data_IF_186757406903
#
_entry.id   IF_186757406903
#
_cell.length_a   1.000
_cell.length_b   1.000
_cell.length_c   1.000
_cell.angle_alpha   90.00
_cell.angle_beta   90.00
_cell.angle_gamma   90.00
#
_symmetry.space_group_name_H-M   'P 1'
#
loop_
_entity.id
_entity.type
_entity.pdbx_description
1 polymer ?
#
# COMPACT_ATOMS: atom_id res chain seq x y z
N UNK A 1 20.41 -3.43 -8.89
CA UNK A 1 20.30 -4.49 -7.98
C UNK A 1 21.29 -4.69 -7.09
N UNK A 2 21.49 -4.59 -5.79
CA UNK A 2 22.58 -4.56 -4.93
C UNK A 2 22.95 -6.01 -4.63
N UNK A 3 21.33 -7.14 -4.57
CA UNK A 3 22.07 -8.75 -4.40
C UNK A 3 20.82 -9.34 -5.32
N UNK A 4 21.34 -9.03 -6.69
CA UNK A 4 20.96 -9.68 -7.69
C UNK A 4 20.14 -11.17 -7.69
N UNK A 5 20.82 -12.08 -6.60
CA UNK A 5 20.52 -13.42 -6.37
C UNK A 5 19.66 -13.27 -5.17
N UNK A 6 19.75 -12.56 -4.54
CA UNK A 6 18.71 -12.58 -3.47
C UNK A 6 16.74 -12.83 -4.07
N UNK A 7 15.95 -13.84 -3.41
CA UNK A 7 14.78 -13.80 -4.08
C UNK A 7 13.92 -12.44 -3.12
N UNK A 8 13.43 -11.59 -4.54
CA UNK A 8 12.42 -10.74 -4.23
C UNK A 8 11.15 -11.17 -3.99
N UNK A 9 10.45 -11.98 -4.53
CA UNK A 9 9.54 -12.87 -4.29
C UNK A 9 9.32 -13.91 -3.86
N UNK A 10 8.37 -14.87 -3.43
CA UNK A 10 8.26 -16.40 -2.99
C UNK A 10 6.60 -16.25 -3.66
N UNK A 11 6.40 -17.27 -4.18
CA UNK A 11 4.64 -17.61 -4.10
C UNK A 11 4.53 -19.13 -4.63
N UNK A 12 3.32 -20.31 -4.46
CA UNK A 12 3.25 -20.93 -4.69
C UNK A 12 3.28 -21.60 -5.78
N UNK A 13 3.30 -20.79 -6.75
CA UNK A 13 3.44 -20.62 -8.61
C UNK A 13 4.73 -20.66 -8.99
N UNK A 14 6.01 -19.78 -8.03
CA UNK A 14 6.89 -19.27 -8.78
C UNK A 14 7.74 -18.74 -8.10
N UNK A 15 9.46 -18.81 -7.66
CA UNK A 15 10.16 -17.46 -6.78
C UNK A 15 10.76 -16.83 -8.07
N UNK A 16 10.89 -16.13 -7.93
CA UNK A 16 11.93 -14.81 -8.60
C UNK A 16 12.88 -13.97 -8.04
N UNK A 17 14.13 -13.84 -8.40
CA UNK A 17 14.67 -13.15 -7.58
C UNK A 17 14.66 -11.66 -7.96
N UNK A 18 15.54 -10.92 -7.24
CA UNK A 18 16.02 -9.26 -7.24
C UNK A 18 16.23 -8.72 -9.14
N UNK A 19 17.14 -9.76 -9.48
CA UNK A 19 18.02 -9.48 -10.56
C UNK A 19 16.62 -9.90 -11.84
N UNK A 20 15.85 -11.12 -11.73
CA UNK A 20 14.91 -11.50 -12.62
C UNK A 20 13.95 -10.36 -12.65
N UNK A 21 13.31 -9.85 -11.56
CA UNK A 21 12.32 -9.06 -11.18
C UNK A 21 12.67 -7.88 -11.90
N UNK A 22 13.53 -7.28 -11.75
CA UNK A 22 14.22 -5.98 -12.57
C UNK A 22 14.71 -6.29 -14.19
N UNK A 23 14.99 -7.29 -14.07
CA UNK A 23 15.00 -7.55 -15.78
C UNK A 23 13.74 -7.73 -16.09
N UNK A 24 12.66 -8.18 -15.80
CA UNK A 24 11.35 -8.30 -16.50
C UNK A 24 10.53 -7.13 -16.36
N UNK A 25 10.76 -6.39 -15.49
CA UNK A 25 10.05 -4.82 -14.87
C UNK A 25 10.88 -3.76 -15.80
N UNK A 26 11.99 -3.71 -16.20
CA UNK A 26 13.06 -3.38 -16.95
C UNK A 26 12.14 -3.28 -18.87
N UNK A 27 11.88 -4.23 -18.69
CA UNK A 27 11.46 -5.34 -20.67
C UNK A 27 10.03 -4.53 -20.31
N UNK A 28 9.46 -4.58 -19.80
CA UNK A 28 7.79 -4.52 -20.03
C UNK A 28 7.63 -2.62 -19.46
N UNK A 29 8.75 -1.90 -18.74
CA UNK A 29 8.46 -0.61 -19.12
C UNK A 29 9.42 0.27 -20.14
N UNK A 30 9.91 -0.61 -20.67
CA UNK A 30 10.12 0.46 -21.72
C UNK A 30 9.40 0.12 -22.89
N UNK A 31 8.66 -1.48 -23.15
CA UNK A 31 7.61 -1.15 -23.45
C UNK A 31 6.18 -0.56 -23.44
N UNK A 32 5.88 -0.24 -22.12
CA UNK A 32 5.14 0.71 -21.96
C UNK A 32 5.61 2.29 -22.09
N UNK A 33 6.87 2.45 -22.32
CA UNK A 33 7.32 3.84 -22.40
C UNK A 33 7.17 4.33 -24.45
N UNK A 34 7.68 3.25 -24.71
CA UNK A 34 7.11 3.09 -26.62
C UNK A 34 5.40 3.25 -26.71
N UNK A 35 4.40 3.03 -25.26
CA UNK A 35 2.91 3.61 -25.95
C UNK A 35 2.70 4.52 -25.29
N UNK A 36 3.93 5.74 -24.59
CA UNK A 36 3.79 7.07 -24.53
C UNK A 36 3.13 7.06 -22.66
N UNK A 37 3.34 5.79 -22.05
CA UNK A 37 3.93 5.93 -20.52
C UNK A 37 4.71 7.07 -20.20
N UNK A 38 4.39 7.94 -19.19
CA UNK A 38 5.68 8.98 -18.67
C UNK A 38 5.12 9.74 -17.52
N UNK A 39 5.38 10.74 -16.98
CA UNK A 39 5.39 10.94 -15.55
C UNK A 39 3.67 11.38 -15.55
N UNK A 40 2.82 11.12 -14.38
CA UNK A 40 1.46 11.51 -14.17
C UNK A 40 0.54 10.92 -15.27
N UNK A 41 1.00 9.87 -16.34
CA UNK A 41 0.46 9.28 -16.89
C UNK A 41 -0.05 7.80 -16.37
N UNK A 42 -1.58 7.57 -16.41
CA UNK A 42 -2.08 6.63 -15.83
C UNK A 42 -2.27 4.95 -16.21
N UNK A 43 -1.64 4.06 -15.76
CA UNK A 43 -2.15 2.51 -16.64
C UNK A 43 -2.53 1.97 -15.40
N UNK A 44 -3.65 1.12 -16.13
CA UNK A 44 -4.70 0.35 -15.75
C UNK A 44 -3.75 -1.18 -15.39
N UNK A 45 -4.09 -1.45 -14.37
CA UNK A 45 -3.43 -2.65 -13.91
C UNK A 45 -4.67 -3.98 -13.57
N UNK A 46 -5.18 -4.87 -14.55
CA UNK A 46 -5.66 -5.82 -14.14
C UNK A 46 -5.85 -6.98 -14.80
N UNK A 47 -4.62 -7.68 -13.58
CA UNK A 47 -3.96 -8.99 -13.14
C UNK A 47 -4.76 -9.57 -11.89
N UNK A 48 -4.60 -11.11 -12.28
CA UNK A 48 -5.12 -11.67 -11.07
C UNK A 48 -3.31 -11.71 -10.01
N UNK A 49 -3.73 -12.16 -8.78
CA UNK A 49 -2.53 -11.80 -7.74
C UNK A 49 -1.46 -12.55 -8.25
N UNK A 50 -0.54 -12.82 -8.76
CA UNK A 50 0.49 -13.34 -9.37
C UNK A 50 2.27 -12.32 -9.44
N UNK A 51 3.11 -13.14 -9.26
CA UNK A 51 4.56 -12.49 -9.61
C UNK A 51 4.34 -11.19 -11.09
N UNK A 52 3.54 -11.74 -11.79
CA UNK A 52 3.49 -10.88 -12.99
C UNK A 52 3.00 -9.59 -12.82
N UNK A 53 1.67 -9.72 -11.33
CA UNK A 53 0.80 -8.30 -11.43
C UNK A 53 2.21 -7.67 -10.42
N UNK A 54 3.43 -8.00 -9.64
CA UNK A 54 4.46 -6.76 -9.38
C UNK A 54 5.16 -6.82 -10.53
N UNK A 55 5.56 -7.23 -10.80
CA UNK A 55 6.19 -7.31 -12.69
C UNK A 55 5.26 -5.71 -13.32
N UNK A 56 4.10 -6.03 -13.47
CA UNK A 56 3.47 -4.74 -13.93
C UNK A 56 3.52 -3.58 -12.82
N UNK A 57 3.07 -3.36 -11.66
CA UNK A 57 3.08 -2.34 -11.02
C UNK A 57 4.38 -1.45 -11.33
N UNK A 58 5.95 -2.88 -11.07
CA UNK A 58 6.99 -1.82 -11.22
C UNK A 58 7.45 -1.32 -12.56
N UNK A 59 7.34 -2.14 -13.26
CA UNK A 59 7.16 -1.68 -14.70
C UNK A 59 6.26 -0.88 -14.85
N UNK A 60 5.01 -0.21 -14.38
CA UNK A 60 4.65 1.00 -14.59
C UNK A 60 4.98 2.31 -13.41
N UNK A 61 5.55 1.84 -12.49
CA UNK A 61 6.38 3.06 -11.99
C UNK A 61 7.65 3.23 -12.75
N UNK A 62 8.48 2.44 -13.12
CA UNK A 62 9.73 2.21 -13.79
C UNK A 62 9.62 3.21 -14.93
N UNK A 63 8.79 3.05 -15.40
CA UNK A 63 8.06 3.62 -16.97
C UNK A 63 7.56 5.55 -16.49
N UNK A 64 7.96 5.57 -15.21
CA UNK A 64 6.93 7.06 -14.75
C UNK A 64 5.68 7.50 -14.51
N UNK A 65 4.87 6.26 -14.88
CA UNK A 65 3.40 6.51 -15.10
C UNK A 65 3.38 5.90 -13.61
N UNK A 66 1.63 6.36 -13.04
CA UNK A 66 1.24 5.95 -12.19
C UNK A 66 0.27 4.92 -12.37
N UNK A 67 -0.04 3.94 -11.16
CA UNK A 67 -0.36 2.79 -11.18
C UNK A 67 -2.08 2.67 -10.72
N UNK A 68 -3.40 2.75 -11.72
CA UNK A 68 -4.27 1.76 -11.43
C UNK A 68 -4.55 0.82 -11.27
N UNK A 69 -4.21 -0.03 -10.10
CA UNK A 69 -4.75 -1.67 -10.17
C UNK A 69 -6.31 -1.58 -9.39
N UNK A 70 -6.61 -2.68 -10.43
CA UNK A 70 -8.09 -3.09 -10.91
C UNK A 70 -7.95 -4.85 -10.25
N UNK A 71 -9.16 -4.73 -9.48
CA UNK A 71 -9.64 -6.22 -8.94
C UNK A 71 -10.02 -6.77 -10.27
N UNK A 72 -9.87 -8.11 -10.57
CA UNK A 72 -11.07 -8.68 -11.79
C UNK A 72 -12.03 -9.38 -10.91
N UNK A 73 -11.86 -9.86 -9.79
CA UNK A 73 -13.19 -10.20 -8.77
C UNK A 73 -14.19 -9.36 -8.92
N UNK A 74 -14.01 -7.51 -9.11
CA UNK A 74 -14.85 -7.19 -8.95
C UNK A 74 -16.22 -6.77 -10.16
N UNK A 75 -17.30 -6.63 -9.43
CA UNK A 75 -18.40 -6.62 -10.54
C UNK A 75 -18.39 -5.49 -11.97
N UNK A 76 -18.50 -5.95 -12.90
CA UNK A 76 -18.38 -5.42 -13.86
C UNK A 76 -18.64 -3.76 -14.25
N UNK A 77 -19.54 -3.32 -13.42
CA UNK A 77 -20.25 -2.49 -13.55
C UNK A 77 -18.90 -1.49 -12.64
N UNK A 78 -18.54 -2.05 -11.71
CA UNK A 78 -17.78 -1.35 -11.12
C UNK A 78 -16.50 -1.11 -11.78
N UNK A 79 -15.72 -2.10 -12.35
CA UNK A 79 -14.54 -1.69 -13.30
C UNK A 79 -14.99 -0.61 -14.24
N UNK A 80 -15.92 -0.69 -15.35
CA UNK A 80 -16.29 0.29 -15.94
C UNK A 80 -16.35 1.66 -15.44
N UNK A 81 -16.75 2.12 -14.57
CA UNK A 81 -17.32 3.37 -13.51
C UNK A 81 -15.56 3.46 -13.09
N UNK A 82 -14.52 2.68 -12.74
CA UNK A 82 -13.40 3.25 -12.61
C UNK A 82 -12.56 3.63 -14.05
N UNK A 83 -12.56 2.80 -14.71
CA UNK A 83 -12.17 3.08 -15.93
C UNK A 83 -12.65 4.49 -16.46
N UNK A 84 -13.83 4.54 -16.86
CA UNK A 84 -14.14 5.46 -17.51
C UNK A 84 -13.86 6.84 -16.66
N UNK A 85 -13.88 6.71 -15.13
CA UNK A 85 -13.27 8.24 -14.62
C UNK A 85 -11.85 8.29 -14.37
N UNK A 86 -11.48 7.45 -14.67
CA UNK A 86 -9.70 7.38 -14.33
C UNK A 86 -9.05 7.79 -15.99
N UNK A 87 -10.32 7.54 -17.25
CA UNK A 87 -9.92 7.59 -18.79
C UNK A 87 -8.16 6.97 -19.18
N UNK A 88 -8.33 5.72 -18.04
CA UNK A 88 -6.46 5.40 -18.59
C UNK A 88 -6.46 5.30 -20.04
N UNK A 89 -5.13 5.19 -20.72
CA UNK A 89 -4.90 5.38 -21.87
C UNK A 89 -4.38 3.85 -22.33
N UNK A 90 -4.09 3.34 -21.15
CA UNK A 90 -3.36 1.52 -21.56
C UNK A 90 -3.87 1.10 -20.15
N UNK A 91 -4.29 -0.39 -20.68
CA UNK A 91 -5.06 -1.21 -19.51
C UNK A 91 -3.97 -2.79 -19.74
N UNK A 92 -3.22 -2.85 -18.72
CA UNK A 92 -2.67 -3.98 -18.59
C UNK A 92 -2.98 -5.00 -18.12
N UNK A 93 -3.61 -6.27 -18.76
CA UNK A 93 -4.34 -7.59 -18.82
C UNK A 93 -4.04 -9.05 -18.86
N UNK A 94 -4.43 -10.14 -18.80
CA UNK A 94 -4.27 -11.28 -18.84
C UNK A 94 -5.42 -12.02 -19.87
N UNK A 95 -4.77 -12.74 -21.09
CA UNK A 95 -5.97 -13.18 -22.23
C UNK A 95 -7.86 -13.85 -21.48
N UNK A 96 -7.81 -14.42 -20.42
CA UNK A 96 -8.57 -15.15 -20.28
C UNK A 96 -9.09 -14.20 -19.08
N UNK A 97 -8.97 -13.36 -19.04
CA UNK A 97 -9.54 -11.86 -18.00
C UNK A 97 -10.58 -10.98 -19.17
N UNK A 98 -10.22 -10.86 -20.15
CA UNK A 98 -10.86 -10.51 -21.49
C UNK A 98 -12.37 -10.29 -21.29
N UNK A 99 -12.76 -11.60 -21.81
CA UNK A 99 -14.06 -11.38 -21.51
C UNK A 99 -14.85 -11.07 -20.07
N UNK A 100 -14.32 -10.42 -19.20
CA UNK A 100 -14.85 -10.12 -17.89
C UNK A 100 -14.62 -8.22 -17.88
N UNK A 101 -13.40 -7.62 -18.50
CA UNK A 101 -13.25 -6.43 -18.53
C UNK A 101 -14.72 -5.43 -19.43
N UNK A 102 -15.19 -4.78 -19.08
CA UNK A 102 -15.74 -3.57 -19.44
C UNK A 102 -15.08 -3.33 -21.14
N UNK A 103 -16.43 -2.52 -21.85
CA UNK A 103 -15.81 -2.25 -23.37
C UNK A 103 -14.99 -0.84 -23.07
N UNK A 104 -14.35 -0.52 -23.02
CA UNK A 104 -13.00 0.51 -22.78
C UNK A 104 -12.39 1.13 -23.87
N UNK A 105 -11.76 2.57 -23.46
CA UNK A 105 -11.50 3.24 -24.76
C UNK A 105 -9.91 3.12 -24.85
N UNK A 106 -9.48 2.63 -23.92
CA UNK A 106 -8.13 1.96 -23.27
C UNK A 106 -7.14 1.48 -24.23
N UNK A 107 -6.09 1.18 -24.92
CA UNK A 107 -5.03 0.69 -25.67
C UNK A 107 -4.64 -1.06 -24.31
N UNK A 108 -5.46 -2.31 -24.86
CA UNK A 108 -5.35 -3.07 -24.15
C UNK A 108 -4.22 -3.49 -24.28
N UNK A 109 -3.18 -4.22 -23.04
CA UNK A 109 -2.06 -4.90 -23.75
C UNK A 109 -2.09 -6.26 -22.32
N UNK A 110 -2.59 -7.30 -23.12
CA UNK A 110 -2.41 -9.11 -22.76
C UNK A 110 -1.17 -9.35 -22.60
N UNK A 111 -0.54 -9.13 -20.87
CA UNK A 111 1.00 -9.49 -20.60
C UNK A 111 1.15 -11.10 -21.44
N UNK A 112 0.37 -12.06 -21.42
CA UNK A 112 0.68 -13.64 -22.30
C UNK A 112 0.66 -13.56 -23.49
N UNK A 113 0.71 -12.58 -24.10
CA UNK A 113 0.30 -12.29 -25.55
C UNK A 113 1.85 -11.75 -26.19
N UNK A 114 1.86 -10.81 -25.30
CA UNK A 114 3.26 -9.86 -25.79
C UNK A 114 4.54 -10.32 -25.16
N UNK A 115 4.59 -11.91 -24.77
CA UNK A 115 5.61 -11.99 -24.15
C UNK A 115 6.90 -12.42 -24.68
N UNK A 116 6.67 -12.76 -25.99
CA UNK A 116 7.91 -12.73 -26.82
C UNK A 116 8.48 -11.38 -27.05
N UNK A 117 7.56 -10.33 -27.38
CA UNK A 117 7.96 -9.09 -27.64
C UNK A 117 8.96 -8.25 -26.64
N UNK A 118 8.71 -8.32 -25.37
CA UNK A 118 9.17 -7.91 -24.08
C UNK A 118 10.04 -8.82 -23.92
N UNK A 119 10.99 -10.27 -24.14
CA UNK A 119 12.07 -11.04 -23.72
C UNK A 119 13.44 -10.07 -25.16
N UNK A 120 12.23 -8.94 -26.35
CA UNK A 120 13.48 -8.46 -26.79
C UNK A 120 13.92 -6.97 -26.22
N UNK A 121 12.94 -6.47 -25.80
CA UNK A 121 13.32 -5.33 -24.48
C UNK A 121 14.40 -5.55 -24.00
N UNK A 122 15.23 -3.87 -24.10
CA UNK A 122 16.45 -3.78 -23.29
C UNK A 122 15.77 -3.96 -22.03
N UNK A 123 16.81 -4.92 -21.01
CA UNK A 123 16.93 -5.06 -19.67
C UNK A 123 17.38 -3.68 -19.20
N UNK A 124 17.97 -2.86 -19.15
CA UNK A 124 18.31 -1.70 -18.63
C UNK A 124 17.36 -1.08 -17.68
N UNK A 125 18.07 -0.57 -16.65
CA UNK A 125 16.78 0.62 -16.48
C UNK A 125 16.40 1.83 -17.16
N UNK A 126 15.16 2.09 -17.05
CA UNK A 126 14.80 3.40 -18.41
C UNK A 126 15.77 4.54 -17.56
N UNK A 127 15.85 5.50 -18.51
CA UNK A 127 16.56 6.75 -17.79
C UNK A 127 15.23 8.01 -17.91
N UNK A 128 14.19 7.83 -16.63
CA UNK A 128 12.96 8.54 -16.93
C UNK A 128 12.98 9.74 -15.30
N UNK A 129 13.09 10.72 -15.61
CA UNK A 129 13.23 11.62 -14.54
C UNK A 129 11.53 11.90 -14.08
N UNK A 130 11.83 11.19 -13.06
CA UNK A 130 10.55 11.52 -11.73
C UNK A 130 10.71 11.96 -10.48
N UNK A 131 9.66 13.03 -10.55
CA UNK A 131 9.64 13.57 -9.38
C UNK A 131 8.86 12.91 -8.10
N UNK A 132 9.31 13.40 -6.98
CA UNK A 132 8.81 13.00 -5.53
C UNK A 132 7.15 13.17 -5.88
N UNK A 133 6.55 14.12 -6.11
CA UNK A 133 5.39 15.31 -6.43
C UNK A 133 4.80 13.92 -7.79
N UNK A 134 5.24 13.52 -8.58
CA UNK A 134 4.62 13.00 -9.38
C UNK A 134 3.70 11.67 -9.07
N UNK A 135 2.45 11.24 -9.64
CA UNK A 135 1.76 10.02 -9.20
C UNK A 135 2.38 8.60 -8.57
N UNK A 136 2.26 7.68 -7.99
CA UNK A 136 2.69 6.71 -7.73
C UNK A 136 1.34 5.86 -7.78
N UNK A 137 0.68 5.99 -7.76
CA UNK A 137 -0.63 5.32 -8.08
C UNK A 137 -1.92 6.01 -7.53
N UNK A 138 -3.31 5.37 -8.10
CA UNK A 138 -4.60 5.76 -7.83
C UNK A 138 -5.16 4.54 -6.92
N UNK A 139 -6.01 4.43 -6.60
CA UNK A 139 -6.77 3.83 -5.35
C UNK A 139 -8.26 4.57 -4.93
N UNK A 140 -9.36 3.38 -5.78
CA UNK A 140 -10.58 4.05 -5.65
C UNK A 140 -11.15 3.59 -4.08
N UNK A 141 -11.62 4.70 -3.76
CA UNK A 141 -12.43 4.20 -2.53
C UNK A 141 -13.99 4.64 -2.53
N UNK A 142 -14.71 3.47 -1.34
CA UNK A 142 -16.34 3.69 -1.65
C UNK A 142 -16.37 5.39 -1.34
N UNK A 143 -17.36 6.15 -2.35
CA UNK A 143 -17.40 7.65 -1.77
C UNK A 143 -18.68 7.35 -1.24
N UNK A 144 -19.13 7.91 0.16
CA UNK A 144 -19.80 8.54 0.73
C UNK A 144 -21.33 9.43 -0.09
N UNK A 145 -21.08 9.42 -1.53
CA UNK A 145 -22.22 9.39 -2.10
C UNK A 145 -22.67 8.00 -2.64
N UNK A 146 -21.79 6.83 -2.70
CA UNK A 146 -21.78 5.59 -3.24
C UNK A 146 -21.16 5.82 -4.60
N UNK A 147 -20.51 6.46 -5.34
CA UNK A 147 -19.71 6.29 -6.47
C UNK A 147 -18.14 6.51 -5.75
N UNK A 148 -17.79 5.69 -6.55
CA UNK A 148 -15.99 5.36 -5.92
C UNK A 148 -15.33 6.63 -6.22
N UNK A 149 -14.35 7.45 -5.47
CA UNK A 149 -13.32 8.21 -5.61
C UNK A 149 -11.81 7.21 -5.82
N UNK A 150 -11.27 7.94 -6.84
CA UNK A 150 -9.56 7.67 -7.16
C UNK A 150 -8.72 8.32 -6.68
N UNK A 151 -8.61 8.26 -5.20
CA UNK A 151 -7.44 8.59 -4.21
C UNK A 151 -6.21 8.70 -5.29
N UNK A 152 -5.45 10.12 -5.63
CA UNK A 152 -4.04 9.95 -6.53
C UNK A 152 -2.85 10.47 -4.96
N UNK A 153 -2.26 9.70 -5.08
CA UNK A 153 -1.07 9.14 -4.33
C UNK A 153 -0.01 9.19 -4.76
N UNK A 154 1.10 10.42 -4.47
CA UNK A 154 2.48 10.75 -5.21
C UNK A 154 3.61 9.63 -4.24
N UNK A 155 4.51 9.66 -4.71
CA UNK A 155 6.12 9.38 -4.94
C UNK A 155 6.37 9.54 -3.40
N UNK A 156 6.30 10.81 -2.92
CA UNK A 156 6.92 11.37 -1.73
C UNK A 156 6.40 10.89 -0.83
N UNK A 157 4.79 10.53 -0.78
CA UNK A 157 4.40 9.82 0.59
C UNK A 157 4.87 8.52 1.21
N UNK A 158 4.98 6.92 -0.43
CA UNK A 158 5.69 6.15 -0.25
C UNK A 158 6.94 6.36 0.06
N UNK A 159 7.83 7.07 0.09
CA UNK A 159 9.07 6.84 0.61
C UNK A 159 9.14 7.45 2.00
N UNK A 160 8.50 8.04 2.45
CA UNK A 160 8.33 8.16 4.00
C UNK A 160 7.87 6.95 4.57
N UNK A 161 6.87 6.65 3.89
CA UNK A 161 6.06 5.67 4.58
C UNK A 161 7.22 4.14 4.83
N UNK A 162 7.95 4.03 3.60
CA UNK A 162 8.55 3.03 3.57
C UNK A 162 10.09 3.27 4.54
N UNK A 163 10.58 4.23 4.99
CA UNK A 163 11.91 4.08 5.80
C UNK A 163 11.36 4.29 7.14
N UNK A 164 9.94 5.21 7.14
CA UNK A 164 9.70 4.65 8.32
C UNK A 164 9.44 3.25 9.18
N UNK A 165 8.60 2.55 7.98
CA UNK A 165 7.91 0.81 8.47
C UNK A 165 9.43 0.01 8.23
N UNK A 166 10.42 0.58 7.59
CA UNK A 166 11.91 -0.42 7.97
C UNK A 166 12.29 -0.52 9.22
N UNK A 167 12.46 0.89 9.50
CA UNK A 167 12.73 1.58 11.22
C UNK A 167 11.70 0.88 12.62
N UNK A 168 10.72 0.69 11.96
CA UNK A 168 9.92 0.31 12.95
C UNK A 168 9.28 -1.07 13.09
N UNK A 169 9.38 -1.83 11.96
CA UNK A 169 9.63 -3.43 12.18
C UNK A 169 10.89 -3.98 12.06
N UNK A 170 11.54 -3.53 12.37
CA UNK A 170 13.03 -3.96 11.96
C UNK A 170 13.11 -4.86 10.56
N UNK A 171 12.47 -3.81 9.19
CA UNK A 171 13.18 -4.67 8.16
C UNK A 171 14.70 -4.86 7.93
N UNK A 172 15.03 -5.96 7.42
CA UNK A 172 16.66 -6.18 6.80
C UNK A 172 16.28 -7.27 5.67
N UNK A 173 17.10 -7.12 5.14
CA UNK A 173 16.83 -7.99 3.66
C UNK A 173 16.79 -9.50 3.94
N UNK A 174 17.13 -10.07 5.36
CA UNK A 174 16.33 -11.40 5.96
C UNK A 174 15.27 -11.63 6.07
N UNK A 175 14.21 -10.26 6.38
CA UNK A 175 12.93 -10.13 6.48
C UNK A 175 11.88 -10.79 5.66
N UNK A 176 11.25 -11.40 6.02
CA UNK A 176 10.00 -11.98 5.12
C UNK A 176 8.41 -10.99 5.19
N UNK A 177 8.11 -10.57 3.88
CA UNK A 177 7.07 -9.69 4.35
C UNK A 177 5.48 -10.44 4.04
N UNK A 178 4.97 -10.65 3.94
CA UNK A 178 3.76 -11.10 3.44
C UNK A 178 3.12 -10.07 2.99
N UNK A 179 2.67 -10.26 0.93
CA UNK A 179 1.38 -10.00 0.51
C UNK A 179 0.42 -10.73 0.59
N UNK A 180 -0.71 -9.97 1.38
CA UNK A 180 -1.72 -10.74 1.93
C UNK A 180 -3.11 -9.59 1.08
N UNK A 181 -3.04 -8.22 1.34
CA UNK A 181 -4.12 -7.48 0.77
C UNK A 181 -4.39 -7.67 -0.32
N UNK A 182 -5.71 -7.22 -1.15
CA UNK A 182 -5.83 -7.18 -2.29
C UNK A 182 -5.38 -5.86 -2.83
N UNK A 183 -4.34 -5.51 -4.26
CA UNK A 183 -3.98 -4.40 -4.75
C UNK A 183 -5.32 -3.81 -4.89
N UNK A 184 -6.15 -3.36 -4.78
CA UNK A 184 -6.93 -2.51 -4.74
C UNK A 184 -7.22 -1.90 -3.47
N UNK A 185 -6.31 -1.99 -2.41
CA UNK A 185 -6.29 -1.52 -1.33
C UNK A 185 -4.79 -1.16 -0.84
N UNK A 186 -4.74 0.24 -0.94
CA UNK A 186 -3.51 0.77 -0.43
C UNK A 186 -2.26 0.07 0.23
N UNK A 187 -3.03 -0.84 1.60
CA UNK A 187 -1.84 -1.97 2.65
C UNK A 187 -1.36 -2.85 1.88
N UNK A 188 -1.18 -2.97 0.07
CA UNK A 188 -0.84 -4.00 -0.75
C UNK A 188 0.38 -3.28 -1.51
N UNK A 189 0.05 -1.85 -1.73
CA UNK A 189 1.33 -1.07 -1.39
C UNK A 189 2.78 -0.79 -0.58
N UNK A 190 1.87 -0.68 0.63
CA UNK A 190 2.38 -0.99 1.82
C UNK A 190 3.78 -2.20 2.12
N UNK A 191 2.91 -2.76 2.24
CA UNK A 191 3.08 -4.71 2.02
C UNK A 191 4.48 -4.61 0.86
N UNK A 192 4.12 -4.48 -0.44
CA UNK A 192 5.62 -4.30 -1.44
C UNK A 192 5.98 -3.96 -1.09
N UNK A 193 5.93 -2.50 -1.15
CA UNK A 193 7.73 -1.51 -0.87
C UNK A 193 8.26 -1.72 0.36
N UNK A 194 7.43 -2.10 1.52
CA UNK A 194 8.01 -2.45 2.64
C UNK A 194 9.15 -3.34 2.52
N UNK A 195 8.34 -4.60 1.47
CA UNK A 195 9.39 -5.26 1.43
C UNK A 195 10.75 -5.20 -0.02
N UNK A 196 10.18 -4.77 -0.95
CA UNK A 196 11.26 -4.50 -2.28
C UNK A 196 12.09 -4.01 -2.12
N UNK A 197 11.48 -2.66 -1.73
CA UNK A 197 12.42 -1.15 -1.03
C UNK A 197 13.35 -1.32 -0.50
N UNK A 198 13.44 -2.48 0.84
CA UNK A 198 14.23 -2.78 1.64
C UNK A 198 15.14 -3.83 1.21
N UNK A 199 15.13 -4.66 0.28
CA UNK A 199 15.86 -5.76 0.01
C UNK A 199 15.40 -7.01 0.68
N UNK A 200 14.40 -6.99 1.04
CA UNK A 200 13.32 -7.95 2.00
C UNK A 200 12.65 -8.81 0.81
N UNK A 201 12.70 -9.78 1.30
CA UNK A 201 11.49 -11.29 0.26
C UNK A 201 10.06 -11.12 0.74
N UNK A 202 8.73 -10.12 -0.49
CA UNK A 202 7.72 -10.47 -0.45
C UNK A 202 7.52 -12.40 -0.46
N UNK A 203 6.46 -12.05 0.09
CA UNK A 203 5.60 -13.71 0.25
C UNK A 203 4.57 -13.48 -0.17
N UNK A 204 4.06 -14.13 -1.42
CA UNK A 204 2.72 -13.99 -1.82
C UNK A 204 1.71 -14.72 -1.05
N UNK A 205 0.55 -15.07 -1.02
CA UNK A 205 -0.30 -15.23 -0.10
C UNK A 205 -1.51 -15.48 -1.28
N UNK A 206 -1.26 -16.39 -2.10
CA UNK A 206 -2.51 -17.19 -2.88
C UNK A 206 -3.62 -17.72 -3.28
N UNK A 207 -3.48 -18.03 -1.45
CA UNK A 207 -4.91 -18.93 -0.96
C UNK A 207 -5.56 -18.24 0.22
N UNK A 208 -6.84 -18.05 0.26
CA UNK A 208 -7.67 -17.18 1.27
C UNK A 208 -7.96 -18.00 2.20
N UNK A 209 -7.56 -19.68 2.18
CA UNK A 209 -8.28 -20.18 3.34
C UNK A 209 -7.03 -20.50 4.76
N UNK A 210 -7.64 -20.08 5.74
CA UNK A 210 -7.06 -20.51 6.77
C UNK A 210 -5.99 -21.35 7.30
N UNK A 211 -5.99 -22.17 7.02
CA UNK A 211 -4.87 -23.24 7.12
C UNK A 211 -3.73 -23.34 6.60
N UNK A 212 -4.05 -23.01 4.95
CA UNK A 212 -2.87 -22.73 4.17
C UNK A 212 -2.29 -21.02 4.33
N UNK A 213 -3.15 -20.61 4.96
CA UNK A 213 -2.27 -18.98 5.54
C UNK A 213 -1.14 -19.60 6.95
N UNK A 214 -1.75 -20.16 7.71
CA UNK A 214 -1.05 -20.95 9.35
C UNK A 214 0.17 -21.63 8.40
N UNK A 215 -0.14 -22.24 7.53
CA UNK A 215 1.20 -23.50 6.62
C UNK A 215 1.98 -22.53 6.17
N UNK A 216 1.80 -21.27 5.05
CA UNK A 216 2.47 -20.69 4.45
C UNK A 216 3.59 -19.53 5.50
N UNK A 217 3.06 -18.75 6.77
CA UNK A 217 3.72 -18.79 7.68
C UNK A 217 4.19 -19.00 8.87
N UNK A 218 4.51 -20.45 8.44
CA UNK A 218 5.44 -21.69 9.69
C UNK A 218 6.00 -21.67 7.94
N UNK A 219 5.77 -21.96 6.98
CA UNK A 219 7.19 -22.91 6.18
C UNK A 219 8.24 -21.62 5.78
N UNK A 220 7.24 -20.24 5.45
CA UNK A 220 8.36 -19.31 5.08
C UNK A 220 9.13 -18.40 6.51
N UNK A 221 8.72 -18.41 7.45
CA UNK A 221 8.68 -17.97 8.86
C UNK A 221 8.49 -16.42 8.52
N UNK A 222 7.47 -16.19 8.21
CA UNK A 222 7.18 -14.88 7.94
C UNK A 222 7.67 -13.79 8.95
N UNK A 223 8.22 -12.49 8.79
CA UNK A 223 8.72 -11.67 9.33
C UNK A 223 7.72 -10.38 9.98
N UNK A 224 7.21 -10.08 8.93
CA UNK A 224 5.94 -8.95 8.89
C UNK A 224 4.83 -9.27 8.61
N UNK A 225 3.66 -9.21 8.86
CA UNK A 225 2.38 -9.31 8.44
C UNK A 225 1.30 -8.28 8.65
N UNK A 226 0.14 -8.18 7.70
CA UNK A 226 -0.82 -6.79 7.73
C UNK A 226 -1.72 -7.32 7.14
N UNK A 227 -2.71 -7.54 8.28
CA UNK A 227 -4.11 -7.98 8.25
C UNK A 227 -5.43 -7.38 9.16
N UNK A 228 -6.16 -7.00 8.69
CA UNK A 228 -7.62 -6.55 8.95
C UNK A 228 -7.88 -8.05 10.65
N UNK A 229 -8.34 -6.93 11.26
CA UNK A 229 -8.87 -7.65 12.45
C UNK A 229 -9.75 -8.79 12.50
N UNK A 230 -10.63 -8.58 11.40
CA UNK A 230 -11.37 -9.83 11.27
C UNK A 230 -10.49 -11.17 10.65
N UNK A 231 -9.80 -10.52 10.12
CA UNK A 231 -9.06 -12.10 9.67
C UNK A 231 -8.30 -12.56 10.81
N UNK A 232 -7.52 -11.51 11.66
CA UNK A 232 -7.07 -11.60 12.75
C UNK A 232 -7.78 -12.72 13.81
N UNK A 233 -8.91 -12.37 13.60
CA UNK A 233 -10.08 -13.57 14.74
C UNK A 233 -10.24 -14.74 14.43
N UNK A 234 -10.10 -14.96 12.94
CA UNK A 234 -10.62 -16.58 12.39
C UNK A 234 -9.34 -17.05 12.44
N UNK A 235 -7.83 -16.27 12.89
CA UNK A 235 -6.69 -17.48 13.26
C UNK A 235 -6.38 -17.30 14.56
N UNK A 236 -5.66 -18.57 14.84
CA UNK A 236 -5.23 -18.95 15.91
C UNK A 236 -3.61 -18.82 15.86
N UNK A 237 -3.12 -18.05 17.36
CA UNK A 237 -1.65 -17.31 17.15
C UNK A 237 -1.35 -18.61 18.13
N UNK A 238 -1.89 -20.16 18.24
CA UNK A 238 -1.12 -21.33 19.31
C UNK A 238 -0.75 -22.48 17.55
N UNK A 239 -1.20 -21.87 16.64
CA UNK A 239 -0.98 -22.93 15.75
C UNK A 239 0.46 -22.22 14.93
N UNK A 240 0.77 -21.34 15.28
CA UNK A 240 2.33 -20.51 15.21
C UNK A 240 3.30 -21.47 15.66
N UNK A 241 4.76 -22.13 14.47
CA UNK A 241 5.80 -22.40 15.43
C UNK A 241 6.62 -21.22 15.88
N UNK A 242 6.69 -20.36 15.25
CA UNK A 242 7.50 -18.86 16.24
C UNK A 242 6.62 -18.02 15.83
N UNK A 243 5.61 -18.21 16.66
CA UNK A 243 4.77 -16.31 16.93
C UNK A 243 5.48 -15.19 17.20
N UNK A 244 6.82 -15.73 17.94
CA UNK A 244 7.48 -14.36 18.86
C UNK A 244 8.33 -13.70 17.55
N UNK A 245 8.94 -14.05 16.74
CA UNK A 245 9.37 -13.57 15.75
C UNK A 245 8.49 -13.51 14.30
N UNK A 246 7.21 -13.29 14.38
CA UNK A 246 6.03 -12.63 13.69
C UNK A 246 6.02 -11.17 14.30
N UNK A 247 5.71 -9.88 13.79
CA UNK A 247 5.09 -8.60 13.69
C UNK A 247 4.03 -8.64 13.02
N UNK A 248 2.57 -8.53 13.69
CA UNK A 248 1.31 -8.50 13.25
C UNK A 248 1.08 -6.73 13.24
N UNK A 249 0.71 -6.39 12.24
CA UNK A 249 -0.02 -4.68 11.87
C UNK A 249 -1.02 -5.16 11.67
N UNK A 250 -2.34 -4.77 12.76
CA UNK A 250 -3.86 -4.40 12.61
C UNK A 250 -3.98 -3.19 11.73
N UNK A 251 -4.52 -3.63 10.60
CA UNK A 251 -4.97 -2.44 10.07
C UNK A 251 -6.74 -1.99 9.26
N UNK A 252 -6.93 -1.15 8.96
CA UNK A 252 -8.02 -1.28 7.80
C UNK A 252 -9.63 -1.20 8.97
N UNK A 253 -9.72 -1.57 10.37
CA UNK A 253 -10.82 -1.64 10.69
C UNK A 253 -10.70 -1.60 12.15
N UNK A 254 -11.58 -1.29 13.15
CA UNK A 254 -11.30 -0.80 14.55
C UNK A 254 -10.93 -2.35 15.18
N UNK A 255 -10.08 -2.38 15.85
CA UNK A 255 -9.19 -3.34 16.40
C UNK A 255 -9.69 -3.18 17.66
N UNK A 256 -10.34 -4.80 18.20
CA UNK A 256 -11.14 -4.98 19.62
C UNK A 256 -9.99 -5.18 20.71
N UNK A 257 -9.77 -4.82 21.92
CA UNK A 257 -9.01 -5.10 22.82
C UNK A 257 -8.56 -6.25 23.24
N UNK A 258 -9.81 -6.99 23.16
CA UNK A 258 -9.14 -8.24 23.70
C UNK A 258 -8.49 -9.52 22.74
N UNK A 259 -8.77 -8.63 21.21
CA UNK A 259 -8.12 -9.45 20.23
C UNK A 259 -6.60 -9.01 20.25
N UNK A 260 -6.37 -7.78 20.46
CA UNK A 260 -5.29 -7.30 20.37
C UNK A 260 -3.96 -7.78 21.48
N UNK A 261 -4.88 -7.67 22.73
CA UNK A 261 -4.18 -8.13 24.13
C UNK A 261 -3.76 -9.66 23.70
N UNK A 262 -4.70 -10.59 23.11
CA UNK A 262 -4.66 -12.07 22.37
C UNK A 262 -3.26 -12.16 22.21
N UNK A 263 -3.22 -11.32 20.85
CA UNK A 263 -2.36 -11.73 19.84
C UNK A 263 -0.53 -10.76 20.42
N UNK A 264 -0.87 -10.37 21.47
CA UNK A 264 0.24 -9.74 21.86
C UNK A 264 0.85 -10.43 22.94
N UNK A 265 0.60 -11.42 23.37
CA UNK A 265 1.06 -12.50 24.19
C UNK A 265 2.02 -13.41 23.57
N UNK A 266 1.89 -13.43 21.69
CA UNK A 266 2.56 -14.36 21.72
C UNK A 266 3.09 -13.98 20.52
N UNK A 267 2.82 -12.36 19.77
CA UNK A 267 3.85 -11.66 19.17
C UNK A 267 4.15 -10.22 19.07
N UNK A 268 4.87 -9.86 18.44
CA UNK A 268 4.78 -8.23 18.52
C UNK A 268 3.51 -7.64 17.76
N UNK A 269 2.90 -7.20 18.41
CA UNK A 269 1.62 -6.86 17.89
C UNK A 269 1.39 -5.00 17.81
N UNK A 270 1.06 -4.62 16.91
CA UNK A 270 0.51 -3.15 16.62
C UNK A 270 -0.83 -2.73 15.72
N UNK A 271 -1.40 -1.87 15.96
CA UNK A 271 -2.69 -1.14 15.67
C UNK A 271 -1.97 -0.39 14.87
N UNK A 272 -2.57 0.07 13.51
CA UNK A 272 -2.08 1.27 12.65
C UNK A 272 -3.16 1.36 12.26
N UNK A 273 -3.41 2.96 11.53
CA UNK A 273 -4.43 3.81 11.18
C UNK A 273 -3.88 4.62 10.15
N UNK A 274 -4.97 4.77 8.56
CA UNK A 274 -4.27 5.32 7.83
C UNK A 274 -6.09 5.48 7.06
N UNK A 275 -6.37 6.53 6.37
CA UNK A 275 -6.76 6.95 5.38
C UNK A 275 -6.51 6.73 3.92
N UNK A 276 -7.15 6.07 3.25
CA UNK A 276 -6.53 6.53 1.33
C UNK A 276 -5.46 7.58 1.09
N UNK A 277 -6.44 8.44 1.83
CA UNK A 277 -5.89 9.60 1.50
C UNK A 277 -4.59 10.69 2.29
N UNK A 278 -4.09 9.47 2.92
CA UNK A 278 -2.53 9.61 3.55
C UNK A 278 -1.57 8.58 3.68
N UNK A 279 -1.58 8.00 2.35
CA UNK A 279 -0.69 7.26 2.31
C UNK A 279 -0.44 6.09 3.40
N UNK A 280 -1.11 4.81 3.09
CA UNK A 280 -1.48 3.61 3.92
C UNK A 280 -1.57 4.18 5.28
N UNK A 281 -0.66 4.30 6.17
CA UNK A 281 -0.52 4.71 7.25
C UNK A 281 -0.44 5.95 7.72
N UNK A 282 -0.63 6.93 8.89
CA UNK A 282 -0.83 7.87 9.28
C UNK A 282 -0.37 8.05 10.90
N UNK A 283 -0.79 6.55 11.74
CA UNK A 283 -0.53 6.25 13.21
C UNK A 283 -0.05 5.02 13.69
N UNK A 284 0.28 4.78 14.72
CA UNK A 284 0.33 3.48 14.78
C UNK A 284 0.28 3.30 16.58
N UNK A 285 -0.14 2.42 17.06
CA UNK A 285 -0.03 2.43 18.17
C UNK A 285 0.54 0.50 18.47
N UNK A 286 1.86 0.50 19.38
CA UNK A 286 2.05 -0.86 19.66
C UNK A 286 1.49 -1.20 20.46
N UNK A 287 1.01 -2.55 21.05
CA UNK A 287 0.18 -3.31 22.29
C UNK A 287 0.89 -3.87 22.76
N UNK A 288 1.52 -3.83 23.71
CA UNK A 288 1.92 -4.86 24.71
C UNK A 288 1.02 -5.71 25.83
N UNK A 289 1.26 -6.64 25.89
CA UNK A 289 0.85 -8.14 26.55
C UNK A 289 0.16 -7.54 28.30
N UNK A 290 -1.03 -7.69 28.27
CA UNK A 290 -1.76 -7.08 29.85
C UNK A 290 -2.24 -8.10 30.54
N UNK A 291 -1.60 -7.82 31.72
CA UNK A 291 -2.60 -9.08 32.48
C UNK A 291 -3.79 -9.57 32.90
N UNK A 292 -4.29 -10.04 32.78
CA UNK A 292 -5.82 -10.31 33.72
C UNK A 292 -6.86 -9.35 31.88
N UNK A 293 -8.32 -9.50 32.15
CA UNK A 293 -9.06 -9.26 31.24
C UNK A 293 -8.69 -7.40 30.83
N UNK A 294 -8.54 -7.43 29.26
CA UNK A 294 -8.93 -6.15 29.01
C UNK A 294 -9.98 -5.36 28.95
N UNK A 295 -9.84 -3.82 29.88
CA UNK A 295 -10.82 -3.59 30.13
C UNK A 295 -10.87 -2.46 29.35
N UNK A 296 -10.38 -1.91 28.63
CA UNK A 296 -10.12 -0.91 27.38
C UNK A 296 -11.57 -0.83 26.49
N UNK A 297 -12.05 0.35 26.29
CA UNK A 297 -13.15 0.02 25.66
C UNK A 297 -12.49 0.45 24.13
N UNK A 298 -11.40 0.37 23.66
CA UNK A 298 -10.72 0.70 22.58
C UNK A 298 -9.28 0.29 22.46
N UNK A 299 -9.00 0.04 21.83
CA UNK A 299 -7.64 -0.15 21.26
C UNK A 299 -7.03 1.26 20.72
N UNK A 300 -6.14 2.43 21.09
CA UNK A 300 -5.62 3.58 20.05
C UNK A 300 -5.44 3.37 18.84
N UNK A 301 -5.75 4.32 18.02
CA UNK A 301 -5.22 4.27 17.03
C UNK A 301 -3.44 5.09 16.62
N UNK A 302 -2.71 5.53 18.12
CA UNK A 302 -1.83 5.32 18.49
C UNK A 302 -1.48 7.37 18.08
N UNK A 303 -0.05 7.25 17.79
CA UNK A 303 0.67 8.17 17.59
C UNK A 303 1.11 8.27 15.65
N UNK A 304 1.32 10.04 15.45
CA UNK A 304 1.97 9.68 14.38
C UNK A 304 3.21 9.12 13.78
N UNK A 305 2.95 8.70 12.33
CA UNK A 305 4.73 8.29 11.95
C UNK A 305 5.66 9.39 11.63
N UNK A 306 6.44 9.08 11.50
CA UNK A 306 7.86 10.27 11.03
C UNK A 306 7.34 11.14 9.99
N UNK A 307 7.09 12.31 10.42
CA UNK A 307 7.07 13.84 9.42
C UNK A 307 5.63 13.46 9.13
N UNK A 308 4.89 13.16 10.56
CA UNK A 308 3.22 13.03 10.12
C UNK A 308 2.90 14.50 11.55
N UNK A 309 1.98 15.11 11.41
CA UNK A 309 1.37 16.06 12.27
C UNK A 309 0.07 15.69 12.13
N UNK A 310 -0.81 15.40 13.10
CA UNK A 310 -1.97 15.43 13.60
C UNK A 310 -2.93 16.54 14.67
N UNK A 311 -3.91 17.20 14.16
CA UNK A 311 -4.45 17.93 14.92
C UNK A 311 -6.05 17.09 15.17
N UNK A 312 -6.42 17.83 16.62
CA UNK A 312 -7.87 17.36 16.67
C UNK A 312 -8.44 18.81 16.90
N UNK A 313 -9.81 19.12 15.74
CA UNK A 313 -10.23 20.30 15.81
C UNK A 313 -11.86 20.41 15.59
N UNK A 314 -11.93 21.26 16.00
CA UNK A 314 -13.47 21.82 16.22
C UNK A 314 -14.04 22.14 14.60
N UNK A 315 -15.51 22.13 14.53
CA UNK A 315 -16.30 22.73 12.90
C UNK A 315 -15.72 23.99 12.78
N UNK A 316 -15.17 25.09 13.74
CA UNK A 316 -14.50 26.08 13.37
C UNK A 316 -12.82 26.01 12.87
N UNK A 317 -12.33 24.84 12.92
CA UNK A 317 -10.68 24.69 12.48
C UNK A 317 -10.17 24.98 13.98
N UNK A 318 -10.54 24.90 14.90
CA UNK A 318 -9.43 25.32 16.24
C UNK A 318 -9.40 24.15 16.62
N UNK A 319 -8.03 24.07 17.37
CA UNK A 319 -8.14 22.86 18.39
C UNK A 319 -8.73 22.60 19.47
N UNK A 320 -9.11 21.37 19.60
CA UNK A 320 -9.99 20.92 20.63
C UNK A 320 -9.16 21.18 22.19
N UNK A 321 -9.74 21.30 23.55
CA UNK A 321 -9.17 21.03 24.73
C UNK A 321 -8.49 19.58 24.86
N UNK A 322 -7.92 18.95 25.53
CA UNK A 322 -7.22 17.47 25.96
C UNK A 322 -8.69 16.72 26.63
N UNK A 323 -9.03 15.59 26.14
CA UNK A 323 -10.12 15.02 26.25
C UNK A 323 -11.52 15.78 25.63
N UNK A 324 -11.41 16.24 24.64
CA UNK A 324 -12.51 17.00 23.82
C UNK A 324 -12.38 15.97 22.73
N UNK A 325 -13.47 15.71 22.21
CA UNK A 325 -13.86 14.74 20.56
C UNK A 325 -14.04 16.04 19.90
N UNK A 326 -13.23 16.07 18.09
CA UNK A 326 -13.13 16.38 17.97
C UNK A 326 -12.57 15.79 16.38
N UNK A 327 -12.93 16.64 15.30
CA UNK A 327 -12.12 15.58 13.50
C UNK A 327 -10.87 15.59 13.66
N UNK A 328 -10.44 14.99 13.00
CA UNK A 328 -8.81 14.42 12.79
C UNK A 328 -8.77 15.25 11.51
N UNK A 329 -7.63 15.63 11.42
CA UNK A 329 -6.52 16.52 10.22
C UNK A 329 -5.47 15.88 10.58
N UNK A 330 -4.71 15.56 9.50
CA UNK A 330 -3.37 15.12 9.01
C UNK A 330 -2.46 15.53 8.05
N UNK A 331 -1.29 16.00 8.51
CA UNK A 331 -0.24 17.10 7.62
C UNK A 331 1.10 16.45 7.59
N UNK A 332 1.29 16.48 6.64
CA UNK A 332 2.62 15.49 6.09
C UNK A 332 2.98 15.58 4.94
N UNK A 333 4.12 14.41 4.87
CA UNK A 333 4.62 14.08 2.95
C UNK A 333 3.57 12.66 2.80
N UNK A 334 2.69 12.06 3.66
CA UNK A 334 1.51 10.96 2.86
C UNK A 334 0.74 11.69 2.33
N UNK A 335 0.54 13.00 2.28
CA UNK A 335 -1.20 13.57 1.89
C UNK A 335 -1.00 13.50 0.76
N UNK A 336 -2.24 12.67 -0.06
CA UNK A 336 -2.12 12.35 -1.52
C UNK A 336 -2.67 14.22 -1.75
N UNK A 337 -2.33 14.00 -3.60
CA UNK A 337 -2.75 15.18 -4.28
C UNK A 337 -4.02 15.58 -4.02
N UNK A 338 -5.02 14.28 -4.29
CA UNK A 338 -6.35 14.66 -3.60
C UNK A 338 -7.08 13.85 -4.66
N UNK A 339 -8.97 13.90 -5.18
CA UNK A 339 -9.10 12.99 -5.97
C UNK A 339 -9.14 13.00 -7.25
N UNK A 340 -9.19 11.83 -8.27
CA UNK A 340 -8.79 12.20 -9.04
C UNK A 340 -10.09 12.53 -9.98
N UNK A 341 -10.09 13.62 -11.15
CA UNK A 341 -11.15 14.45 -11.61
C UNK A 341 -12.40 14.63 -10.80
N UNK A 342 -11.78 15.28 -9.24
CA UNK A 342 -12.78 15.60 -8.74
C UNK A 342 -12.54 17.13 -7.81
N UNK A 343 -11.92 18.46 -8.53
CA UNK A 343 -11.38 19.40 -7.31
C UNK A 343 -13.00 19.79 -6.56
N UNK A 344 -13.65 19.74 -6.73
CA UNK A 344 -14.66 20.37 -5.73
C UNK A 344 -14.90 19.40 -4.62
N UNK A 345 -14.95 17.92 -4.66
CA UNK A 345 -14.71 17.18 -3.13
C UNK A 345 -13.04 17.53 -2.94
N UNK A 346 -12.26 17.59 -3.53
CA UNK A 346 -11.01 17.76 -2.94
C UNK A 346 -10.79 19.21 -2.33
N UNK A 347 -11.47 20.26 -2.70
CA UNK A 347 -11.20 21.57 -1.79
C UNK A 347 -11.72 21.77 -0.69
N UNK A 348 -12.96 20.43 -0.54
CA UNK A 348 -13.56 20.30 0.71
C UNK A 348 -12.82 19.30 1.71
N UNK A 349 -11.84 18.57 1.30
CA UNK A 349 -11.10 17.31 1.77
C UNK A 349 -9.51 18.07 2.49
N UNK A 350 -8.98 18.41 1.56
CA UNK A 350 -7.38 18.51 1.40
C UNK A 350 -7.90 20.39 1.29
N UNK A 351 -7.53 20.43 2.89
CA UNK A 351 -7.35 21.86 3.14
C UNK A 351 -6.18 22.81 3.65
N UNK A 352 -5.95 23.69 3.21
CA UNK A 352 -4.19 24.34 3.85
C UNK A 352 -4.24 23.98 5.29
N UNK A 353 -2.85 24.00 5.54
CA UNK A 353 -3.16 23.49 7.05
C UNK A 353 -2.84 25.33 7.76
N UNK A 354 -3.41 25.48 8.57
CA UNK A 354 -3.46 26.89 8.88
C UNK A 354 -2.10 26.98 10.32
N UNK A 355 -1.38 26.04 10.40
CA UNK A 355 -0.66 26.08 11.60
C UNK A 355 0.86 26.08 11.01
N UNK A 356 1.17 26.43 10.29
CA UNK A 356 2.45 25.84 9.27
C UNK A 356 3.23 27.33 10.11
N UNK A 357 2.70 28.00 9.46
CA UNK A 357 3.45 29.44 10.02
C UNK A 357 3.67 28.90 11.69
N UNK A 358 3.28 28.56 12.74
CA UNK A 358 3.33 28.31 14.20
C UNK A 358 4.63 27.48 14.02
N UNK A 359 4.76 26.23 13.20
CA UNK A 359 5.78 24.85 13.06
C UNK A 359 7.12 25.59 12.80
N UNK A 360 6.71 26.48 11.89
CA UNK A 360 8.08 27.57 11.31
C UNK A 360 9.04 28.38 12.52
N UNK A 361 8.28 28.48 13.20
CA UNK A 361 8.59 29.27 14.36
C UNK A 361 9.53 28.35 15.84
N UNK A 362 8.67 27.44 15.96
CA UNK A 362 9.07 26.47 16.76
C UNK A 362 10.30 25.65 16.17
N UNK A 363 10.67 24.89 15.11
CA UNK A 363 11.95 24.42 14.85
C UNK A 363 12.88 25.80 14.71
N UNK A 364 12.52 27.04 14.49
CA UNK A 364 13.77 27.89 14.64
C UNK A 364 13.64 28.26 16.39
N UNK A 365 13.04 28.31 17.12
CA UNK A 365 13.53 28.63 18.51
C UNK A 365 14.54 26.73 18.96
N UNK A 366 14.14 25.81 18.60
CA UNK A 366 14.85 25.06 18.89
C UNK A 366 16.23 25.01 17.83
N UNK A 367 16.09 25.62 16.61
CA UNK A 367 17.71 25.57 16.34
C UNK A 367 18.50 26.74 16.70
N UNK A 368 18.06 27.90 17.22
CA UNK A 368 18.68 28.44 18.04
C UNK A 368 19.28 28.85 19.45
N UNK A 369 18.55 27.48 20.45
CA UNK A 369 18.83 27.26 21.62
C UNK A 369 19.98 26.10 21.65
#
# INVERSE_FOLDING_TARGET
TIQPEHFAIISDSRNITYGELNTRANQLSHYLIDMGTGPDVLVGVCLERSVDMVIAILAVLKAGGACLPLDPKYPHDRLAQMLDDAAVPILLTQEHLLAQLPSVWSQIVCLDEVKEELEHKTSVNPDVQVSPENLAYVIYTSGSTGKPKGVAVEHYGIANLVRWQASQFNVTKESKISQFASYSFDAAVGETCMALLNGATLVMLEREDLDALVDTINRHQISVMVLVPSMLKALSPEKLEHPEKLTIVSVGEACPPGLASNWAHYCKFANAYGPTEYTVYSHLWDVYPKEGPDKSISVPIGFPIANTKTYILDANLNPVPIGHTGEIYISGPGIARGYLNKPGITATKFLPNPFLIYEYFEEKEILDA
#
